data_IF_270833274634
#
_entry.id   IF_270833274634
#
_cell.length_a   1.000
_cell.length_b   1.000
_cell.length_c   1.000
_cell.angle_alpha   90.00
_cell.angle_beta   90.00
_cell.angle_gamma   90.00
#
_symmetry.space_group_name_H-M   'P 1'
#
loop_
_entity.id
_entity.type
_entity.pdbx_description
1 polymer ?
#
# COMPACT_ATOMS: atom_id res chain seq x y z
N UNK A 1 14.80 -1.83 3.59
CA UNK A 1 14.65 -0.27 3.47
C UNK A 1 12.69 0.04 3.94
N UNK A 2 11.55 -1.03 3.12
CA UNK A 2 10.58 -0.71 3.50
C UNK A 2 9.42 -1.49 4.45
N UNK A 3 10.29 -2.76 4.45
CA UNK A 3 10.22 -3.86 5.88
C UNK A 3 10.31 -2.80 7.47
N UNK A 4 11.53 -2.38 7.56
CA UNK A 4 11.47 -1.92 9.05
C UNK A 4 10.56 -0.26 9.18
N UNK A 5 10.00 -0.31 10.47
CA UNK A 5 9.07 1.14 10.67
C UNK A 5 10.30 2.26 11.36
N UNK A 6 10.63 3.49 10.82
CA UNK A 6 11.39 4.41 11.00
C UNK A 6 10.42 4.89 12.83
N UNK A 7 11.01 5.73 13.35
CA UNK A 7 10.59 6.60 14.48
C UNK A 7 9.50 7.39 14.02
N UNK A 8 7.89 6.67 14.20
CA UNK A 8 6.96 7.52 14.71
C UNK A 8 6.71 8.84 14.36
N UNK A 9 7.45 9.25 15.73
CA UNK A 9 7.46 10.96 16.27
C UNK A 9 8.67 11.63 14.62
N UNK A 10 9.31 11.29 14.00
CA UNK A 10 10.46 11.63 13.31
C UNK A 10 9.81 11.87 12.06
N UNK A 11 8.47 10.45 11.43
CA UNK A 11 7.87 10.48 10.22
C UNK A 11 6.53 11.67 10.55
N UNK A 12 5.97 11.66 11.77
CA UNK A 12 5.51 12.72 11.40
C UNK A 12 5.53 13.94 11.49
N UNK A 13 6.94 14.68 12.17
CA UNK A 13 7.25 15.48 11.50
C UNK A 13 7.68 15.94 10.47
N UNK A 14 8.23 14.64 9.80
CA UNK A 14 8.24 15.23 7.83
C UNK A 14 7.14 15.13 7.28
N UNK A 15 6.11 14.41 7.73
CA UNK A 15 5.06 14.85 7.15
C UNK A 15 4.83 16.36 7.33
N UNK A 16 4.44 16.57 8.89
CA UNK A 16 4.03 18.08 8.88
C UNK A 16 4.52 18.85 8.12
N UNK A 17 5.94 18.99 7.82
CA UNK A 17 6.90 19.79 7.50
C UNK A 17 6.77 19.93 5.84
N UNK A 18 6.53 18.60 5.46
CA UNK A 18 6.13 18.92 3.50
C UNK A 18 4.76 19.44 3.43
N UNK A 19 3.96 19.34 4.32
CA UNK A 19 2.79 20.11 4.57
C UNK A 19 2.87 21.17 4.46
N UNK A 20 3.96 21.95 5.03
CA UNK A 20 4.15 23.57 4.92
C UNK A 20 5.00 23.85 3.83
N UNK A 21 5.49 23.28 2.98
CA UNK A 21 6.36 23.26 1.70
C UNK A 21 7.86 23.24 1.97
N UNK A 22 8.16 22.54 3.15
CA UNK A 22 9.62 22.82 3.64
C UNK A 22 10.20 21.57 3.74
N UNK A 23 10.51 21.62 1.89
CA UNK A 23 10.90 20.31 1.28
C UNK A 23 12.39 19.85 1.85
N UNK A 24 13.22 20.95 2.16
CA UNK A 24 14.37 20.68 3.22
C UNK A 24 14.40 19.58 4.10
N UNK A 25 13.55 19.64 4.96
CA UNK A 25 13.15 18.28 5.97
C UNK A 25 13.61 17.05 5.77
N UNK A 26 12.96 16.63 3.92
CA UNK A 26 13.21 15.28 3.49
C UNK A 26 14.76 15.36 2.77
N UNK A 27 15.21 16.39 2.44
CA UNK A 27 16.33 16.05 2.29
C UNK A 27 18.10 16.45 3.53
N UNK A 28 17.41 16.26 4.66
CA UNK A 28 18.46 15.98 5.86
C UNK A 28 18.05 15.61 6.80
N UNK A 29 17.06 14.71 6.34
CA UNK A 29 17.09 12.85 6.96
C UNK A 29 17.62 12.50 6.62
N UNK A 30 18.57 11.77 7.39
CA UNK A 30 19.55 10.46 7.32
C UNK A 30 18.85 8.92 7.48
N UNK A 31 17.99 9.43 8.42
CA UNK A 31 16.85 7.75 8.82
C UNK A 31 16.39 7.78 7.46
N UNK A 32 16.45 6.08 6.53
CA UNK A 32 15.72 6.11 5.56
C UNK A 32 14.51 5.34 6.00
N UNK A 33 14.13 4.76 7.31
CA UNK A 33 13.57 4.23 7.88
C UNK A 33 12.38 5.63 7.86
N UNK A 34 13.03 7.01 8.54
CA UNK A 34 11.88 7.50 8.56
C UNK A 34 11.20 8.10 6.98
N UNK A 35 12.32 8.17 6.09
CA UNK A 35 12.01 8.67 4.44
C UNK A 35 11.38 7.90 4.22
N UNK A 36 11.27 6.53 4.06
CA UNK A 36 10.32 5.50 3.64
C UNK A 36 9.24 5.00 4.44
N UNK A 37 9.53 5.51 5.86
CA UNK A 37 8.16 5.71 6.48
C UNK A 37 7.17 7.18 6.16
N UNK A 38 7.99 8.05 5.67
CA UNK A 38 7.24 9.13 5.66
C UNK A 38 6.56 9.06 4.08
N UNK A 39 7.10 8.12 3.00
CA UNK A 39 6.09 8.00 1.90
C UNK A 39 5.24 7.14 2.04
N UNK A 40 5.42 5.69 2.61
CA UNK A 40 3.99 5.27 2.77
C UNK A 40 3.15 5.61 3.24
N UNK A 41 3.32 6.84 4.41
CA UNK A 41 2.35 7.73 5.25
C UNK A 41 1.69 8.74 3.92
N UNK A 42 2.05 8.90 3.32
CA UNK A 42 2.07 10.64 1.97
C UNK A 42 0.73 9.16 1.19
N UNK A 43 1.39 8.40 0.50
CA UNK A 43 -0.21 7.18 0.10
C UNK A 43 -1.09 6.85 0.72
N UNK A 44 -1.04 6.79 2.44
CA UNK A 44 -2.20 5.74 2.72
C UNK A 44 -3.35 7.48 3.48
N UNK A 45 -2.77 8.56 3.25
CA UNK A 45 -3.19 9.55 3.73
C UNK A 45 -3.89 10.45 2.65
N UNK A 46 -3.69 10.07 1.36
CA UNK A 46 -4.08 10.81 -0.02
C UNK A 46 -6.37 10.75 0.49
N UNK A 47 -6.56 11.69 -0.01
CA UNK A 47 -8.09 11.62 -0.35
C UNK A 47 -9.01 10.59 -0.28
N UNK A 48 -8.39 9.96 -1.94
CA UNK A 48 -8.95 8.75 -2.31
C UNK A 48 -7.38 7.85 -3.01
N UNK A 49 -7.27 6.99 -2.36
CA UNK A 49 -6.26 5.41 -2.37
C UNK A 49 -5.82 5.96 -4.27
N UNK A 50 -4.10 5.39 -4.87
CA UNK A 50 -3.71 5.75 -5.69
C UNK A 50 -4.59 4.66 -6.88
N UNK A 51 -5.20 3.41 -6.64
CA UNK A 51 -5.80 3.07 -6.99
C UNK A 51 -7.25 3.36 -6.68
N UNK A 52 -8.27 4.08 -7.47
CA UNK A 52 -9.66 4.68 -6.98
C UNK A 52 -10.40 3.76 -6.71
N UNK A 53 -11.38 3.60 -5.38
CA UNK A 53 -12.14 2.82 -4.99
C UNK A 53 -13.01 2.09 -5.97
N UNK A 54 -13.53 3.13 -6.89
CA UNK A 54 -14.38 3.01 -8.06
C UNK A 54 -14.33 1.93 -9.16
N UNK A 55 -12.79 1.40 -9.07
CA UNK A 55 -12.31 0.46 -10.20
C UNK A 55 -11.61 -0.50 -9.31
N UNK A 56 -11.74 -0.87 -7.85
CA UNK A 56 -11.12 -1.85 -7.32
C UNK A 56 -11.99 -3.10 -7.69
N UNK A 57 -13.20 -3.32 -8.02
CA UNK A 57 -13.95 -4.62 -8.58
C UNK A 57 -13.31 -5.14 -10.23
N UNK A 58 -12.86 -3.94 -10.64
CA UNK A 58 -12.48 -4.26 -11.78
C UNK A 58 -11.02 -4.93 -11.85
N UNK A 59 -10.28 -4.53 -10.91
CA UNK A 59 -8.32 -5.28 -10.55
C UNK A 59 -9.31 -6.37 -9.77
N UNK A 60 -9.86 -6.60 -8.94
CA UNK A 60 -10.02 -8.21 -8.72
C UNK A 60 -11.14 -9.37 -9.43
N UNK A 61 -11.85 -8.37 -10.34
CA UNK A 61 -12.47 -9.25 -11.42
C UNK A 61 -10.67 -9.81 -13.01
N UNK A 62 -10.07 -8.76 -13.10
CA UNK A 62 -8.93 -9.28 -13.86
C UNK A 62 -7.84 -10.04 -12.49
N UNK A 63 -7.78 -10.27 -11.59
CA UNK A 63 -7.03 -11.40 -10.98
C UNK A 63 -7.54 -12.58 -11.22
N UNK A 64 -8.91 -12.58 -11.21
CA UNK A 64 -9.26 -13.69 -11.05
C UNK A 64 -9.55 -14.68 -12.85
N UNK A 65 -8.79 -14.22 -13.34
CA UNK A 65 -8.67 -14.35 -15.12
C UNK A 65 -7.86 -15.50 -14.86
N UNK A 66 -8.15 -16.91 -15.47
CA UNK A 66 -7.10 -17.90 -15.37
C UNK A 66 -6.11 -18.08 -16.64
N UNK A 67 -6.42 -17.03 -17.76
CA UNK A 67 -5.37 -17.07 -18.73
C UNK A 67 -4.38 -16.03 -18.54
N UNK A 68 -2.70 -15.67 -18.34
CA UNK A 68 -1.85 -14.80 -17.93
C UNK A 68 -2.58 -14.00 -18.98
N UNK A 69 -2.06 -14.19 -20.20
CA UNK A 69 -2.41 -13.15 -21.47
C UNK A 69 -3.35 -12.21 -21.62
N UNK A 70 -4.35 -12.55 -21.35
CA UNK A 70 -5.59 -12.06 -20.71
C UNK A 70 -5.67 -11.40 -19.84
N UNK A 71 -5.18 -11.49 -18.66
CA UNK A 71 -5.20 -11.05 -17.20
C UNK A 71 -4.08 -10.05 -17.74
N UNK A 72 -3.01 -9.91 -18.12
CA UNK A 72 -1.87 -9.15 -18.35
C UNK A 72 -2.97 -7.70 -19.22
N UNK A 73 -3.10 -8.47 -20.47
CA UNK A 73 -3.95 -7.22 -21.58
C UNK A 73 -4.82 -6.28 -20.52
N UNK A 74 -5.89 -6.77 -19.64
CA UNK A 74 -6.90 -6.70 -18.58
C UNK A 74 -6.30 -5.29 -17.66
N UNK A 75 -5.61 -5.53 -17.27
CA UNK A 75 -4.63 -5.00 -16.34
C UNK A 75 -3.86 -3.36 -17.48
N UNK A 76 -3.69 -4.20 -18.00
CA UNK A 76 -2.79 -3.00 -18.95
C UNK A 76 -4.34 -1.88 -19.56
N UNK A 77 -5.54 -2.12 -19.72
CA UNK A 77 -6.42 -1.35 -20.05
C UNK A 77 -6.51 -0.95 -18.93
N UNK A 78 -7.32 -1.13 -17.64
CA UNK A 78 -7.28 -0.51 -16.73
C UNK A 78 -6.05 0.58 -15.89
N UNK A 79 -4.95 0.45 -15.92
CA UNK A 79 -3.69 1.17 -15.75
C UNK A 79 -4.17 2.45 -17.19
N UNK A 80 -4.48 2.12 -18.27
CA UNK A 80 -4.87 3.09 -19.18
C UNK A 80 -6.10 4.46 -18.81
N UNK A 81 -6.66 3.46 -18.04
CA UNK A 81 -7.93 4.20 -17.73
C UNK A 81 -7.93 4.61 -15.90
N UNK A 82 -7.13 4.68 -15.56
CA UNK A 82 -6.30 5.43 -14.42
C UNK A 82 -6.45 7.17 -14.51
N UNK A 83 -7.00 7.90 -13.75
CA UNK A 83 -6.31 9.37 -13.78
C UNK A 83 -5.29 9.60 -14.30
N UNK A 84 -4.98 10.50 -14.66
CA UNK A 84 -3.43 11.21 -15.62
C UNK A 84 -2.02 11.03 -14.54
N UNK A 85 -2.95 11.65 -13.16
CA UNK A 85 -2.03 12.28 -12.24
C UNK A 85 -1.72 10.85 -11.22
N UNK A 86 -2.63 9.86 -11.33
CA UNK A 86 -2.71 8.91 -10.36
C UNK A 86 -1.47 7.93 -10.86
N UNK A 87 -2.08 7.54 -12.55
CA UNK A 87 -1.47 6.76 -13.48
C UNK A 87 0.48 7.24 -13.15
N UNK A 88 1.05 8.38 -13.46
CA UNK A 88 1.93 9.00 -13.91
C UNK A 88 2.46 8.73 -12.04
N UNK A 89 2.03 9.20 -11.20
CA UNK A 89 2.70 8.76 -9.30
C UNK A 89 3.04 7.02 -9.28
N UNK A 90 1.90 6.36 -10.12
CA UNK A 90 1.94 5.04 -10.09
C UNK A 90 3.09 4.76 -10.89
N UNK A 91 3.17 5.13 -11.50
CA UNK A 91 4.55 4.65 -12.80
C UNK A 91 5.35 5.52 -11.91
N UNK A 92 5.81 6.28 -11.44
CA UNK A 92 7.04 6.75 -10.32
C UNK A 92 7.39 6.06 -9.39
N UNK A 93 6.25 5.86 -8.77
CA UNK A 93 6.63 5.19 -7.42
C UNK A 93 7.11 3.04 -7.70
N UNK A 94 6.56 2.32 -8.70
CA UNK A 94 6.42 1.33 -9.61
C UNK A 94 8.02 1.49 -9.80
N UNK A 95 8.76 2.49 -10.41
CA UNK A 95 10.03 2.78 -10.82
C UNK A 95 11.14 2.58 -9.86
N UNK A 96 10.44 3.30 -8.75
CA UNK A 96 11.51 3.18 -7.38
C UNK A 96 11.59 1.87 -6.75
N UNK A 97 10.16 1.20 -6.95
CA UNK A 97 10.52 -0.09 -6.12
C UNK A 97 10.87 -0.94 -7.37
N UNK A 98 10.96 -1.23 -8.47
CA UNK A 98 11.71 -1.61 -9.23
C UNK A 98 13.16 -1.50 -8.79
N UNK A 99 13.71 -0.60 -8.88
CA UNK A 99 15.19 -0.19 -8.46
C UNK A 99 15.67 -0.72 -7.29
N UNK A 100 14.75 -0.47 -5.84
CA UNK A 100 14.81 -1.48 -4.53
C UNK A 100 15.06 -2.61 -4.64
N UNK A 101 13.85 -3.52 -5.56
CA UNK A 101 13.87 -5.02 -5.96
C UNK A 101 14.97 -5.33 -6.80
N UNK A 102 16.26 -4.47 -7.35
CA UNK A 102 16.37 -5.19 -7.94
C UNK A 102 18.14 -5.32 -7.07
N UNK A 103 17.95 -4.64 -5.79
CA UNK A 103 19.03 -4.80 -4.89
C UNK A 103 18.72 -5.52 -3.92
N UNK A 104 17.88 -6.59 -3.90
CA UNK A 104 17.12 -7.82 -3.12
C UNK A 104 17.83 -8.93 -2.26
N UNK A 105 19.54 -8.50 -3.06
CA UNK A 105 20.40 -9.85 -2.52
C UNK A 105 21.01 -8.80 -1.06
N UNK A 106 20.71 -8.00 -0.73
CA UNK A 106 21.38 -6.70 0.39
C UNK A 106 20.66 -6.05 1.11
N UNK A 107 19.18 -5.51 0.01
CA UNK A 107 18.43 -5.06 1.35
C UNK A 107 16.63 -6.18 1.70
N UNK A 108 17.07 -7.38 1.10
CA UNK A 108 16.10 -8.93 1.36
C UNK A 108 14.56 -8.31 1.12
N UNK A 109 14.49 -7.18 0.08
CA UNK A 109 13.44 -6.46 -0.53
C UNK A 109 12.81 -7.39 -2.26
N UNK A 110 12.37 -8.52 -2.18
CA UNK A 110 11.79 -9.42 -3.60
C UNK A 110 10.86 -8.49 -3.54
N UNK A 111 10.21 -8.42 -4.89
CA UNK A 111 8.60 -7.61 -5.86
C UNK A 111 7.82 -8.21 -4.64
N UNK A 112 7.63 -9.49 -4.48
CA UNK A 112 6.45 -9.79 -3.93
C UNK A 112 6.76 -9.23 -1.96
N UNK A 113 8.05 -8.99 -1.74
CA UNK A 113 7.74 -8.05 -0.52
C UNK A 113 7.83 -7.16 -0.56
N UNK A 114 7.68 -6.06 -1.52
CA UNK A 114 6.97 -4.78 -1.75
C UNK A 114 5.64 -4.80 -1.85
N UNK A 115 5.20 -5.37 -2.95
CA UNK A 115 3.93 -5.63 -2.96
C UNK A 115 2.75 -6.16 -1.85
N UNK A 116 3.58 -6.96 -1.05
CA UNK A 116 2.43 -6.77 0.68
C UNK A 116 2.72 -5.80 0.95
N UNK A 117 3.61 -4.79 1.28
CA UNK A 117 3.53 -3.64 1.97
C UNK A 117 3.17 -2.64 1.16
N UNK A 118 3.30 -2.59 0.08
CA UNK A 118 2.36 -1.07 -1.05
C UNK A 118 0.70 -1.48 -1.48
N UNK A 119 0.97 -2.92 -1.26
CA UNK A 119 -0.53 -3.34 -1.89
C UNK A 119 -2.31 -2.95 -0.94
N UNK A 120 -1.59 -2.34 0.09
CA UNK A 120 -2.86 -2.24 1.23
C UNK A 120 -3.04 -0.60 0.87
N UNK A 121 -1.63 -0.18 0.93
CA UNK A 121 -1.57 1.44 0.87
C UNK A 121 -1.79 1.94 -0.16
N UNK A 122 -1.71 0.83 -1.76
CA UNK A 122 -2.02 2.22 -2.94
C UNK A 122 -3.43 1.67 -3.18
N UNK A 123 -4.19 0.42 -2.29
CA UNK A 123 -5.71 0.01 -2.60
C UNK A 123 -6.44 0.76 -1.66
N UNK A 124 -5.73 0.78 -0.69
CA UNK A 124 -7.02 0.98 0.56
C UNK A 124 -6.33 2.77 1.08
N UNK A 125 -7.38 3.39 1.89
CA UNK A 125 -6.95 4.83 2.20
C UNK A 125 -7.61 5.02 3.48
N UNK A 126 -6.64 4.78 4.48
CA UNK A 126 -6.46 4.62 6.18
C UNK A 126 -7.10 4.25 6.46
N UNK A 127 -8.56 3.85 6.45
CA UNK A 127 -10.25 3.36 7.22
C UNK A 127 -10.69 2.14 6.38
N UNK A 128 -9.46 0.53 6.72
CA UNK A 128 -10.17 -0.36 7.59
C UNK A 128 -9.54 -0.76 9.03
N UNK A 129 -11.09 -0.32 9.67
CA UNK A 129 -10.97 -0.66 10.81
C UNK A 129 -11.35 -1.96 10.53
N UNK A 130 -10.28 -3.12 11.12
CA UNK A 130 -9.89 -4.55 10.88
C UNK A 130 -11.23 -5.14 10.63
N UNK A 131 -11.46 -5.87 9.55
CA UNK A 131 -12.67 -6.98 10.25
C UNK A 131 -12.75 -7.71 11.41
N UNK A 132 -13.78 -7.29 12.36
CA UNK A 132 -14.31 -7.97 13.73
C UNK A 132 -14.00 -9.48 12.86
N UNK A 133 -13.18 -9.88 13.18
CA UNK A 133 -13.24 -11.35 13.33
C UNK A 133 -14.54 -12.00 14.24
N UNK A 134 -15.55 -12.42 13.28
CA UNK A 134 -16.99 -13.15 14.16
C UNK A 134 -16.26 -14.29 14.77
N UNK A 135 -16.59 -14.25 16.52
CA UNK A 135 -16.44 -15.38 17.41
C UNK A 135 -17.64 -15.80 17.08
N UNK A 136 -17.78 -17.32 17.06
CA UNK A 136 -18.59 -18.54 16.38
C UNK A 136 -18.59 -18.40 18.33
N UNK A 137 -20.10 -18.13 18.63
CA UNK A 137 -20.33 -18.12 19.91
C UNK A 137 -20.95 -19.96 19.89
N UNK A 138 -20.34 -20.79 20.11
CA UNK A 138 -20.76 -22.06 20.35
C UNK A 138 -22.18 -21.65 21.36
N UNK A 139 -22.95 -22.28 20.77
CA UNK A 139 -24.30 -22.37 21.69
C UNK A 139 -24.16 -24.13 22.60
N UNK A 140 -23.39 -23.79 23.80
CA UNK A 140 -23.89 -24.80 24.88
C UNK A 140 -25.17 -24.41 24.99
N UNK A 141 -25.72 -25.40 24.79
CA UNK A 141 -27.21 -26.08 25.63
C UNK A 141 -26.30 -26.72 26.98
N UNK A 142 -27.14 -26.23 28.12
CA UNK A 142 -26.52 -26.71 29.30
C UNK A 142 -28.06 -27.60 29.44
N UNK A 143 -28.01 -28.90 28.87
CA UNK A 143 -28.79 -29.96 30.05
C UNK A 143 -28.84 -30.01 31.00
N UNK A 144 -29.65 -29.33 32.17
CA UNK A 144 -29.88 -29.85 33.56
C UNK A 144 -30.33 -31.55 33.41
N UNK A 145 -29.75 -32.57 33.48
CA UNK A 145 -30.23 -33.76 34.02
C UNK A 145 -30.68 -33.39 35.54
N UNK A 146 -31.49 -34.06 35.57
CA UNK A 146 -31.82 -34.95 36.98
C UNK A 146 -31.23 -34.86 37.86
#
# INVERSE_FOLDING_TARGET
>A
CFRVSGNLSAVQRIRCQVDQDKYNALVNEEDVHVLTGALKLFFRELAEPVFPLAMTKDYLNAIKLQNPRQRFKRFDELLRMLPAENRETLKMLLRHLQRVASHSDKNRMQTHNLAIMFGPTLFNSGDEKAPAKKKDVGKKKKDHKK
#
